data_IF_654123185193
#
_entry.id   IF_654123185193
#
_cell.length_a   1.000
_cell.length_b   1.000
_cell.length_c   1.000
_cell.angle_alpha   90.00
_cell.angle_beta   90.00
_cell.angle_gamma   90.00
#
_symmetry.space_group_name_H-M   'P 1'
#
loop_
_entity.id
_entity.type
_entity.pdbx_description
1 polymer ?
#
# COMPACT_ATOMS: atom_id res chain seq x y z
N UNK A 1 7.04 -13.16 1.63
CA UNK A 1 8.25 -12.75 2.12
C UNK A 1 6.57 -12.93 3.88
N UNK A 2 7.43 -12.98 4.32
CA UNK A 2 6.26 -13.05 6.31
C UNK A 2 6.59 -12.09 6.58
N UNK A 3 5.52 -11.50 6.99
CA UNK A 3 5.46 -10.64 8.00
C UNK A 3 6.42 -10.15 9.04
N UNK A 4 7.23 -8.85 9.17
CA UNK A 4 8.35 -8.62 10.01
C UNK A 4 7.78 -8.84 11.38
N UNK A 5 8.14 -9.65 12.03
CA UNK A 5 8.02 -9.55 13.64
C UNK A 5 9.72 -10.15 13.32
N UNK A 6 10.26 -8.52 14.12
CA UNK A 6 11.83 -9.04 14.48
C UNK A 6 11.90 -10.47 15.28
N UNK A 7 12.97 -11.05 15.14
CA UNK A 7 13.20 -12.12 15.60
C UNK A 7 13.36 -11.83 17.84
N UNK A 8 13.65 -10.53 17.81
CA UNK A 8 13.55 -9.93 18.92
C UNK A 8 12.40 -9.75 20.06
N UNK A 9 11.13 -9.79 18.66
CA UNK A 9 9.83 -9.39 19.59
C UNK A 9 9.28 -11.02 20.04
N UNK A 10 9.37 -12.05 19.39
CA UNK A 10 9.26 -13.54 19.95
C UNK A 10 9.34 -13.66 21.70
N UNK A 11 10.86 -13.20 21.72
CA UNK A 11 11.03 -13.56 23.20
C UNK A 11 10.12 -12.48 24.17
N UNK A 12 9.60 -11.23 23.81
CA UNK A 12 9.16 -10.10 24.80
C UNK A 12 7.54 -10.68 24.61
N UNK A 13 6.94 -11.49 23.42
CA UNK A 13 5.94 -11.56 23.46
C UNK A 13 5.73 -13.48 22.88
N UNK A 14 6.00 -13.92 23.78
CA UNK A 14 5.86 -15.57 23.21
C UNK A 14 4.73 -16.49 23.29
N UNK A 15 3.46 -15.52 23.52
CA UNK A 15 2.26 -16.13 23.38
C UNK A 15 1.53 -15.36 22.55
N UNK A 16 1.85 -14.77 21.54
CA UNK A 16 0.96 -14.23 20.51
C UNK A 16 1.07 -14.97 19.24
N UNK A 17 -0.22 -15.05 18.87
CA UNK A 17 -0.79 -15.68 17.58
C UNK A 17 -0.75 -14.37 16.20
N UNK A 18 -0.61 -15.14 15.17
CA UNK A 18 -1.19 -14.37 14.03
C UNK A 18 -2.59 -14.42 14.31
N UNK A 19 -3.52 -13.13 13.98
CA UNK A 19 -4.85 -13.14 13.89
C UNK A 19 -5.58 -13.37 12.56
N UNK A 20 -6.62 -13.96 12.66
CA UNK A 20 -7.28 -14.13 11.42
C UNK A 20 -8.06 -12.65 11.21
N UNK A 21 -8.19 -12.74 9.95
CA UNK A 21 -8.55 -10.92 9.14
C UNK A 21 -9.95 -10.58 9.88
N UNK A 22 -10.89 -11.65 10.14
CA UNK A 22 -11.96 -11.52 10.89
C UNK A 22 -11.73 -10.56 12.29
N UNK A 23 -10.51 -11.45 13.48
CA UNK A 23 -10.17 -10.78 14.56
C UNK A 23 -9.31 -9.33 14.35
N UNK A 24 -8.32 -9.17 13.14
CA UNK A 24 -7.99 -7.91 12.84
C UNK A 24 -9.00 -6.95 12.89
N UNK A 25 -9.89 -6.95 12.22
CA UNK A 25 -11.20 -6.41 11.50
C UNK A 25 -11.69 -5.57 12.95
N UNK A 26 -12.23 -6.87 13.38
CA UNK A 26 -12.94 -6.65 14.86
C UNK A 26 -12.39 -5.46 15.73
N UNK A 27 -11.21 -6.21 16.22
CA UNK A 27 -10.16 -5.51 17.26
C UNK A 27 -9.62 -4.00 16.51
N UNK A 28 -9.93 -3.52 15.23
CA UNK A 28 -9.74 -2.59 14.88
C UNK A 28 -10.91 -1.62 14.60
N UNK A 29 -12.02 -2.11 14.45
CA UNK A 29 -13.36 -1.15 14.32
C UNK A 29 -13.72 -0.89 15.90
N UNK A 30 -12.92 -1.62 16.93
CA UNK A 30 -13.60 -1.51 18.40
C UNK A 30 -12.35 -0.47 18.79
N UNK A 31 -11.78 -0.11 18.19
CA UNK A 31 -10.88 1.19 18.33
C UNK A 31 -10.88 2.40 17.30
N UNK A 32 -12.05 2.43 16.45
CA UNK A 32 -12.28 3.64 15.57
C UNK A 32 -11.38 3.17 14.95
N UNK A 33 -10.29 2.28 14.06
CA UNK A 33 -9.02 2.80 12.97
C UNK A 33 -9.19 2.35 11.84
N UNK A 34 -9.05 3.21 11.11
CA UNK A 34 -8.99 2.80 9.48
C UNK A 34 -8.21 2.26 9.19
N UNK A 35 -8.91 1.12 8.30
CA UNK A 35 -7.83 -0.06 7.75
C UNK A 35 -7.46 0.02 7.11
N UNK A 36 -6.08 -0.47 6.04
CA UNK A 36 -5.82 -0.44 4.90
C UNK A 36 -5.54 -2.08 4.57
N UNK A 37 -6.51 -2.91 3.68
CA UNK A 37 -6.17 -3.72 3.80
C UNK A 37 -5.03 -4.70 2.42
N UNK A 38 -4.02 -4.35 2.68
CA UNK A 38 -3.10 -4.56 1.35
C UNK A 38 -2.56 -6.15 1.23
N UNK A 39 -3.38 -6.04 -0.06
CA UNK A 39 -3.69 -7.75 -0.58
C UNK A 39 -2.30 -7.97 -1.41
N UNK A 40 -1.22 -9.07 -1.27
CA UNK A 40 -0.55 -9.52 -1.52
C UNK A 40 0.15 -9.99 -2.98
N UNK A 41 -1.20 -10.96 -3.15
CA UNK A 41 -1.74 -11.94 -4.48
C UNK A 41 -3.18 -12.51 -4.21
N UNK A 42 -2.82 -13.55 -4.96
CA UNK A 42 -4.29 -14.61 -5.06
C UNK A 42 -5.34 -13.45 -5.68
N UNK A 43 -5.72 -12.76 -6.05
CA UNK A 43 -6.77 -12.14 -6.32
C UNK A 43 -8.24 -12.35 -6.17
N UNK A 44 -8.82 -13.48 -6.45
CA UNK A 44 -9.69 -14.52 -6.72
C UNK A 44 -10.65 -14.71 -4.87
N UNK A 45 -9.11 -15.44 -4.48
CA UNK A 45 -9.62 -15.55 -3.23
C UNK A 45 -9.27 -14.69 -2.01
N UNK A 46 -8.52 -13.61 -2.04
CA UNK A 46 -8.36 -12.64 -1.47
C UNK A 46 -9.99 -11.56 -1.39
N UNK A 47 -10.45 -11.49 -2.81
CA UNK A 47 -11.62 -10.65 -3.05
C UNK A 47 -12.72 -11.30 -2.11
N UNK A 48 -13.27 -12.93 -2.57
CA UNK A 48 -13.79 -13.24 -2.08
C UNK A 48 -13.88 -13.08 -0.56
N UNK A 49 -12.88 -13.49 -0.01
CA UNK A 49 -12.72 -13.42 1.38
C UNK A 49 -12.95 -11.64 2.23
N UNK A 50 -12.30 -10.62 1.48
CA UNK A 50 -13.00 -9.49 1.57
C UNK A 50 -14.70 -9.07 1.47
N UNK A 51 -15.04 -9.52 0.19
CA UNK A 51 -16.58 -9.46 0.32
C UNK A 51 -17.51 -10.22 1.28
N UNK A 52 -16.64 -11.25 1.68
CA UNK A 52 -17.59 -11.65 3.22
C UNK A 52 -17.38 -10.73 4.52
N UNK A 53 -16.47 -9.98 4.66
CA UNK A 53 -15.72 -8.96 5.80
C UNK A 53 -16.70 -7.86 5.32
N UNK A 54 -16.65 -7.45 4.40
CA UNK A 54 -17.19 -6.12 4.00
C UNK A 54 -19.26 -6.23 4.00
N UNK A 55 -19.66 -7.91 3.73
CA UNK A 55 -20.98 -8.09 3.85
C UNK A 55 -20.84 -8.40 5.53
N UNK A 56 -20.03 -8.59 6.39
CA UNK A 56 -20.36 -8.79 7.79
C UNK A 56 -20.14 -7.40 8.41
N UNK A 57 -19.46 -6.69 8.25
CA UNK A 57 -19.04 -5.30 8.55
C UNK A 57 -19.52 -4.40 7.49
N UNK A 58 -20.49 -3.79 7.71
CA UNK A 58 -20.92 -2.62 6.45
C UNK A 58 -20.05 -1.11 6.66
N UNK A 59 -19.54 -0.77 7.51
CA UNK A 59 -19.50 -0.12 8.64
C UNK A 59 -17.64 -0.06 7.51
N UNK A 60 -16.65 -0.99 7.41
CA UNK A 60 -15.82 -0.94 6.12
C UNK A 60 -16.18 -0.10 5.28
N UNK A 61 -17.13 0.11 4.50
CA UNK A 61 -16.85 0.66 3.56
C UNK A 61 -16.83 2.43 3.64
N UNK A 62 -16.91 2.69 5.07
CA UNK A 62 -16.16 4.47 5.53
C UNK A 62 -15.21 4.32 6.54
N UNK A 63 -14.84 3.33 6.92
CA UNK A 63 -13.52 3.21 7.75
C UNK A 63 -12.22 2.02 7.06
N UNK A 64 -12.72 1.64 5.81
CA UNK A 64 -11.43 0.68 5.27
C UNK A 64 -11.40 1.16 3.79
N UNK A 65 -10.24 0.71 3.58
CA UNK A 65 -9.83 0.94 2.03
C UNK A 65 -9.35 -0.33 1.46
N UNK A 66 -9.07 -0.82 0.31
CA UNK A 66 -8.56 -2.14 -0.37
C UNK A 66 -6.91 -1.66 -1.06
N UNK A 67 -5.47 -1.98 -0.22
CA UNK A 67 -4.61 -1.99 -1.93
C UNK A 67 -4.10 -2.66 -2.18
N UNK A 68 -3.14 -2.35 -3.76
CA UNK A 68 -2.48 -3.58 -4.01
C UNK A 68 -1.29 -3.20 -4.36
N UNK A 69 0.16 -3.47 -4.86
CA UNK A 69 0.83 -3.41 -6.34
C UNK A 69 0.01 -4.04 -7.15
N UNK A 70 -0.80 -5.07 -7.15
CA UNK A 70 -1.10 -5.86 -8.83
C UNK A 70 -2.59 -5.24 -9.04
N UNK A 71 -2.48 -4.61 -9.89
CA UNK A 71 -3.77 -4.21 -10.66
C UNK A 71 -4.80 -4.76 -10.94
N UNK A 72 -4.47 -6.09 -10.89
CA UNK A 72 -6.06 -7.10 -10.90
C UNK A 72 -6.69 -7.11 -9.93
N UNK A 73 -6.08 -6.95 -8.89
CA UNK A 73 -6.69 -7.03 -7.37
C UNK A 73 -8.08 -6.20 -6.90
N UNK A 74 -7.52 -4.75 -7.34
CA UNK A 74 -7.75 -2.94 -7.35
C UNK A 74 -8.93 -3.38 -8.47
N UNK A 75 -8.70 -4.04 -9.60
CA UNK A 75 -9.53 -4.11 -10.75
C UNK A 75 -10.81 -4.68 -10.27
N UNK A 76 -10.27 -6.33 -10.36
CA UNK A 76 -11.53 -7.58 -9.63
C UNK A 76 -12.18 -6.75 -8.78
N UNK A 77 -11.42 -6.26 -7.50
CA UNK A 77 -12.23 -5.59 -6.18
C UNK A 77 -13.76 -4.92 -6.47
N UNK A 78 -13.14 -3.88 -7.81
CA UNK A 78 -14.11 -2.54 -8.25
C UNK A 78 -15.34 -3.03 -8.91
N UNK A 79 -15.12 -4.40 -9.64
CA UNK A 79 -15.98 -5.08 -10.25
C UNK A 79 -16.77 -5.51 -9.52
N UNK A 80 -16.49 -6.63 -7.95
CA UNK A 80 -17.02 -7.11 -7.12
C UNK A 80 -18.10 -6.46 -6.51
N UNK A 81 -17.67 -4.83 -6.12
CA UNK A 81 -18.03 -3.99 -5.35
C UNK A 81 -17.14 -2.95 -5.53
N UNK A 82 -18.67 -1.65 -5.97
CA UNK A 82 -17.92 -0.39 -6.50
C UNK A 82 -17.98 0.49 -5.41
N UNK A 83 -18.59 0.17 -4.24
CA UNK A 83 -18.42 0.75 -2.74
C UNK A 83 -17.82 0.80 -2.06
N UNK A 84 -16.40 -0.41 -2.09
CA UNK A 84 -15.39 -0.24 -1.43
C UNK A 84 -14.14 1.08 -2.11
N UNK A 85 -13.59 1.35 -1.16
CA UNK A 85 -12.73 2.43 -1.41
C UNK A 85 -10.88 1.34 -2.05
N UNK A 86 -10.60 1.47 -3.16
CA UNK A 86 -9.57 1.20 -3.61
C UNK A 86 -8.42 1.97 -4.08
N UNK A 87 -7.01 1.68 -4.11
CA UNK A 87 -5.57 2.13 -3.88
C UNK A 87 -4.61 1.30 -4.61
N UNK A 88 -4.32 1.76 -5.72
CA UNK A 88 -2.95 1.38 -6.06
C UNK A 88 -1.90 1.58 -5.53
N UNK A 89 -1.17 0.65 -4.97
CA UNK A 89 -0.06 0.62 -4.24
C UNK A 89 1.26 1.01 -5.06
N UNK A 90 2.02 2.09 -5.04
CA UNK A 90 3.65 2.05 -6.39
C UNK A 90 4.27 2.33 -5.56
N UNK A 91 5.48 1.92 -6.33
CA UNK A 91 7.09 2.08 -6.16
C UNK A 91 7.92 2.19 -7.16
N UNK A 92 8.66 3.04 -7.31
CA UNK A 92 9.40 3.43 -8.79
C UNK A 92 10.48 1.52 -8.83
N UNK A 93 10.70 1.55 -10.11
CA UNK A 93 11.42 0.21 -10.12
C UNK A 93 11.28 -1.28 -9.33
N UNK A 94 9.90 -1.12 -9.20
CA UNK A 94 9.77 -2.75 -7.97
C UNK A 94 9.66 -3.72 -8.45
N UNK A 95 10.20 -4.01 -9.88
CA UNK A 95 10.42 -4.94 -10.53
C UNK A 95 11.73 -5.35 -10.71
N UNK A 96 12.44 -4.32 -11.10
CA UNK A 96 13.78 -4.25 -11.37
C UNK A 96 14.84 -4.44 -10.10
N UNK A 97 14.44 -3.52 -9.02
CA UNK A 97 15.48 -3.19 -7.98
C UNK A 97 14.97 -3.56 -6.82
N UNK A 98 15.28 -4.03 -5.58
CA UNK A 98 14.87 -3.90 -4.13
C UNK A 98 14.63 -2.73 -3.62
N UNK A 99 14.20 -2.61 -2.32
CA UNK A 99 13.64 -1.23 -1.80
C UNK A 99 14.84 -0.34 -1.58
N UNK A 100 16.10 -1.13 -1.26
CA UNK A 100 17.52 -0.60 -1.28
C UNK A 100 18.10 -0.44 -2.17
N UNK A 101 17.30 -0.41 -3.62
CA UNK A 101 17.68 0.24 -4.70
C UNK A 101 18.90 -0.66 -5.21
N UNK A 102 19.23 -2.38 -4.82
CA UNK A 102 19.82 -3.02 -5.41
C UNK A 102 19.16 -4.07 -6.55
N UNK A 103 19.99 -4.23 -7.77
CA UNK A 103 19.64 -5.12 -8.97
C UNK A 103 18.89 -6.68 -8.39
N UNK A 104 17.80 -6.42 -8.51
CA UNK A 104 17.07 -7.77 -8.47
C UNK A 104 17.79 -9.33 -8.85
N UNK A 105 18.26 -8.55 -10.28
CA UNK A 105 18.63 -9.72 -11.35
C UNK A 105 19.99 -9.80 -10.95
N UNK A 106 21.13 -10.56 -11.23
CA UNK A 106 22.25 -10.32 -11.53
C UNK A 106 22.39 -10.45 -13.31
N UNK A 107 21.49 -11.39 -13.44
CA UNK A 107 22.04 -11.09 -15.37
C UNK A 107 21.33 -9.86 -16.08
N UNK A 108 22.33 -9.33 -16.71
CA UNK A 108 22.08 -8.26 -17.47
C UNK A 108 20.53 -8.52 -18.66
N UNK A 109 20.37 -9.03 -19.17
CA UNK A 109 19.52 -8.93 -20.02
C UNK A 109 18.65 -9.32 -19.15
N UNK A 110 18.33 -10.21 -18.52
CA UNK A 110 17.33 -10.07 -17.69
C UNK A 110 16.92 -8.72 -16.68
N UNK A 111 17.47 -8.21 -16.51
CA UNK A 111 17.77 -6.77 -15.62
C UNK A 111 17.14 -6.02 -16.12
N UNK A 112 17.53 -5.81 -17.77
CA UNK A 112 17.48 -4.86 -18.60
C UNK A 112 15.74 -4.73 -19.21
N UNK A 113 15.55 -6.08 -19.17
CA UNK A 113 13.78 -6.12 -19.24
C UNK A 113 13.08 -5.89 -17.97
N UNK A 114 13.41 -6.35 -16.67
CA UNK A 114 12.58 -5.53 -16.36
C UNK A 114 12.41 -4.37 -15.97
N UNK A 115 13.86 -3.71 -16.09
CA UNK A 115 14.04 -2.27 -15.84
C UNK A 115 12.98 -1.35 -17.20
N UNK A 116 12.87 -1.90 -18.31
CA UNK A 116 12.02 -1.59 -19.15
C UNK A 116 10.61 -1.94 -18.78
N UNK A 117 9.98 -3.29 -18.35
CA UNK A 117 9.02 -3.71 -17.70
C UNK A 117 8.49 -2.07 -16.48
N UNK A 118 9.45 -2.01 -15.38
CA UNK A 118 9.39 -0.93 -14.80
C UNK A 118 8.45 0.61 -15.19
N UNK A 119 9.29 1.12 -16.09
CA UNK A 119 9.42 2.17 -16.98
C UNK A 119 7.81 2.17 -17.64
N UNK A 120 7.10 1.05 -18.40
CA UNK A 120 5.97 0.78 -18.88
C UNK A 120 5.11 0.97 -17.66
N UNK A 121 5.61 0.03 -16.53
CA UNK A 121 4.23 -0.23 -15.50
C UNK A 121 4.36 1.71 -14.51
N UNK A 122 5.38 2.15 -14.58
CA UNK A 122 4.86 3.76 -13.90
C UNK A 122 4.74 4.41 -15.07
N UNK A 123 4.29 4.31 -16.29
CA UNK A 123 4.21 4.92 -17.04
C UNK A 123 2.48 4.67 -17.33
N UNK A 124 2.27 2.96 -17.32
CA UNK A 124 0.67 3.16 -16.64
C UNK A 124 0.26 3.00 -15.54
N UNK A 125 0.41 3.53 -14.90
CA UNK A 125 -0.05 3.40 -13.53
C UNK A 125 -0.62 5.15 -13.73
N UNK A 126 0.89 5.84 -14.29
CA UNK A 126 0.00 7.08 -14.33
C UNK A 126 -0.61 7.75 -15.27
N UNK A 127 -1.20 6.84 -16.19
CA UNK A 127 -1.77 7.29 -17.34
C UNK A 127 -3.19 6.31 -17.87
N UNK A 128 -2.90 5.13 -17.68
CA UNK A 128 -4.30 4.18 -17.90
C UNK A 128 -5.04 3.53 -16.41
N UNK A 129 -3.95 2.91 -15.94
CA UNK A 129 -4.75 1.51 -14.78
C UNK A 129 -5.06 2.64 -13.48
N UNK A 130 -5.13 3.84 -13.02
CA UNK A 130 -5.56 4.41 -12.37
C UNK A 130 -7.25 4.26 -12.56
N UNK A 131 -7.38 4.95 -13.95
CA UNK A 131 -8.77 5.40 -14.74
C UNK A 131 -9.26 3.87 -14.58
N UNK A 132 -8.76 3.04 -15.30
CA UNK A 132 -9.09 1.48 -15.92
C UNK A 132 -9.72 0.53 -14.39
N UNK A 133 -9.00 0.81 -13.18
CA UNK A 133 -8.82 0.54 -11.78
C UNK A 133 -9.64 1.35 -10.78
N UNK A 134 -10.44 2.45 -11.55
CA UNK A 134 -11.42 3.16 -10.51
C UNK A 134 -10.62 3.32 -9.56
N UNK A 135 -9.51 3.77 -8.78
CA UNK A 135 -9.21 4.14 -7.83
C UNK A 135 -9.68 5.40 -6.91
N UNK A 136 -9.45 5.44 -5.53
CA UNK A 136 -9.62 6.68 -4.71
C UNK A 136 -8.48 7.22 -3.91
N UNK A 137 -7.42 6.58 -4.39
CA UNK A 137 -6.18 7.04 -3.92
C UNK A 137 -4.94 6.07 -4.59
N UNK A 138 -3.98 6.79 -4.22
CA UNK A 138 -2.46 6.01 -4.24
C UNK A 138 -1.69 6.06 -3.04
N UNK A 139 -1.07 4.64 -3.29
CA UNK A 139 -0.01 4.40 -2.22
C UNK A 139 1.33 4.49 -2.73
N UNK A 140 2.18 5.82 -2.31
CA UNK A 140 3.02 5.61 -3.22
C UNK A 140 4.50 5.96 -2.31
N UNK A 141 5.75 5.45 -2.52
CA UNK A 141 7.11 5.39 -1.97
C UNK A 141 7.16 6.59 -1.79
N UNK A 142 7.29 7.03 -0.38
CA UNK A 142 7.39 8.43 -0.04
C UNK A 142 8.63 9.35 -1.24
N UNK A 143 9.46 8.61 -1.22
CA UNK A 143 10.80 9.36 -2.25
C UNK A 143 10.43 10.06 -3.72
N UNK A 144 9.40 9.58 -4.26
CA UNK A 144 8.94 9.72 -5.25
C UNK A 144 7.49 10.85 -5.31
N UNK A 145 7.18 11.43 -4.32
CA UNK A 145 5.89 12.34 -3.98
C UNK A 145 6.83 13.71 -3.90
N UNK A 146 5.88 14.57 -4.42
CA UNK A 146 5.87 15.71 -4.98
C UNK A 146 4.73 17.07 -4.85
N UNK A 147 4.93 18.23 -4.29
CA UNK A 147 3.41 19.31 -4.95
C UNK A 147 3.08 18.61 -5.81
N UNK A 148 4.29 19.10 -6.58
CA UNK A 148 3.18 18.60 -8.23
C UNK A 148 2.18 17.53 -8.17
N UNK A 149 3.32 16.33 -7.86
CA UNK A 149 2.54 14.96 -8.18
C UNK A 149 0.77 14.54 -7.05
N UNK A 150 1.10 15.49 -5.80
CA UNK A 150 -0.25 15.55 -5.14
C UNK A 150 -1.12 16.77 -5.77
N UNK A 151 -0.79 18.05 -6.38
CA UNK A 151 -1.98 18.73 -7.23
C UNK A 151 -2.45 18.26 -8.38
N UNK A 152 -1.59 17.07 -8.97
CA UNK A 152 -2.01 16.50 -9.95
C UNK A 152 -3.19 15.67 -9.99
N UNK A 153 -3.00 14.70 -8.61
CA UNK A 153 -3.61 13.73 -8.50
C UNK A 153 -4.94 14.14 -7.73
N UNK A 154 -5.14 15.28 -6.58
CA UNK A 154 -5.91 15.88 -6.30
C UNK A 154 -6.83 16.91 -7.25
N UNK A 155 -6.28 17.41 -8.34
CA UNK A 155 -7.64 17.66 -9.80
C UNK A 155 -8.06 16.71 -10.03
N UNK A 156 -7.74 15.14 -9.97
CA UNK A 156 -7.86 14.09 -10.27
C UNK A 156 -9.20 13.79 -9.46
N UNK A 157 -9.70 14.17 -8.20
CA UNK A 157 -10.20 13.73 -7.12
C UNK A 157 -9.48 12.54 -5.98
N UNK A 158 -8.20 12.30 -6.62
CA UNK A 158 -7.55 10.72 -6.03
C UNK A 158 -6.69 11.74 -4.63
N UNK A 159 -6.62 10.96 -3.46
CA UNK A 159 -5.57 11.40 -2.93
C UNK A 159 -4.32 10.19 -2.64
N UNK A 160 -3.64 11.45 -2.42
CA UNK A 160 -1.99 10.39 -2.13
C UNK A 160 -1.90 10.09 -1.31
N UNK A 161 -1.27 9.00 -0.57
CA UNK A 161 -0.26 8.31 0.98
C UNK A 161 0.43 8.08 0.88
N UNK A 162 1.99 8.69 1.07
CA UNK A 162 3.31 8.25 1.25
C UNK A 162 3.61 7.30 2.01
N UNK A 163 4.36 6.49 2.14
CA UNK A 163 5.12 5.19 2.87
C UNK A 163 6.52 4.67 2.36
N UNK A 164 7.78 4.18 3.24
CA UNK A 164 6.79 4.36 4.71
C UNK A 164 7.70 4.91 5.18
N UNK A 165 7.57 6.41 5.77
CA UNK A 165 7.82 7.65 6.30
C UNK A 165 8.24 7.39 7.45
N UNK A 166 9.80 7.11 8.22
CA UNK A 166 10.00 6.86 9.33
C UNK A 166 10.66 7.76 10.15
N UNK A 167 11.69 8.69 9.82
CA UNK A 167 11.97 9.70 10.41
C UNK A 167 11.39 11.19 10.78
N UNK A 168 11.39 11.62 12.00
CA UNK A 168 11.22 12.83 12.47
C UNK A 168 11.26 14.18 11.06
N UNK A 169 12.14 14.70 10.71
CA UNK A 169 12.64 15.35 9.25
C UNK A 169 11.37 14.52 8.25
N UNK A 170 11.31 13.26 8.17
CA UNK A 170 10.34 12.98 7.04
C UNK A 170 9.01 13.52 7.22
N UNK A 171 8.49 12.41 8.25
CA UNK A 171 7.09 13.09 9.18
C UNK A 171 6.72 14.61 8.99
N UNK A 172 7.24 15.68 9.58
CA UNK A 172 7.40 17.06 9.25
C UNK A 172 7.61 17.28 8.02
N UNK A 173 7.98 16.88 6.96
CA UNK A 173 7.90 17.12 5.87
C UNK A 173 6.39 17.26 4.90
N UNK A 174 6.11 15.35 5.18
CA UNK A 174 5.01 15.36 4.98
C UNK A 174 3.68 15.94 5.61
N UNK A 175 3.87 16.85 7.02
CA UNK A 175 2.66 17.14 7.76
C UNK A 175 3.02 18.69 7.15
N UNK A 176 3.82 19.13 7.26
CA UNK A 176 3.74 21.05 7.25
C UNK A 176 4.24 21.40 5.81
N UNK A 177 4.77 20.27 4.47
CA UNK A 177 5.03 20.95 3.42
C UNK A 177 4.01 20.32 2.37
N UNK A 178 4.39 19.05 2.47
CA UNK A 178 3.56 18.38 1.59
C UNK A 178 2.18 18.08 1.76
N UNK A 179 1.56 18.44 3.07
CA UNK A 179 0.72 18.47 3.46
C UNK A 179 -0.09 16.92 3.14
N UNK A 180 0.18 15.65 3.50
CA UNK A 180 -0.32 14.69 2.60
C UNK A 180 -0.02 13.51 4.06
N UNK A 181 -0.92 12.41 4.30
CA UNK A 181 -0.96 11.57 4.64
C UNK A 181 0.29 10.57 4.49
N UNK A 182 0.68 9.63 5.32
CA UNK A 182 2.18 8.89 5.01
C UNK A 182 1.33 7.39 6.12
N UNK A 183 2.19 6.36 5.81
CA UNK A 183 1.91 5.41 6.63
C UNK A 183 3.67 5.23 7.09
N UNK A 184 3.76 5.15 8.62
CA UNK A 184 4.84 4.55 9.35
C UNK A 184 5.14 3.73 10.13
N UNK A 185 5.96 2.96 10.39
CA UNK A 185 6.87 1.96 11.36
C UNK A 185 6.65 2.50 12.71
N UNK A 186 6.84 3.71 13.36
CA UNK A 186 7.07 4.44 14.64
C UNK A 186 6.39 5.68 14.49
N UNK A 187 5.31 6.01 15.58
CA UNK A 187 4.82 7.40 15.50
C UNK A 187 5.59 8.09 16.31
N UNK A 188 7.04 7.61 16.78
CA UNK A 188 7.22 8.57 18.36
C UNK A 188 8.75 8.75 17.86
N UNK A 189 9.39 7.39 17.36
CA UNK A 189 10.79 7.05 17.12
C UNK A 189 11.18 7.77 15.55
N UNK A 190 12.65 7.61 15.33
CA UNK A 190 13.48 7.24 13.91
C UNK A 190 13.33 5.81 14.12
N UNK A 191 12.56 5.36 12.96
CA UNK A 191 13.12 3.91 12.73
C UNK A 191 14.20 3.86 11.16
N UNK A 192 14.82 2.66 11.00
CA UNK A 192 15.72 2.58 10.07
C UNK A 192 14.73 1.92 8.86
N UNK A 193 14.34 2.36 7.52
CA UNK A 193 14.04 1.50 6.35
C UNK A 193 13.49 0.40 6.42
N UNK A 194 12.83 -0.71 6.72
CA UNK A 194 12.68 -1.99 6.00
C UNK A 194 12.13 -2.33 4.72
N UNK A 195 12.71 -2.98 3.79
CA UNK A 195 12.80 -2.96 2.46
C UNK A 195 12.53 -4.13 1.66
#
# INVERSE_FOLDING_TARGET
MYYAFSLSDRNDFPNEKIPTLREGVVESLNQNLTIFFDVKGHANKAIDALKKIYMEFPQLYNTSMVCSFLPEVIYKMRQTDRNVVTALTHRPWSLSHTGDGKPRYDNMWKLSTFVVLDILLDWSMHNVLWYLCGISAFLVQKDSISPNYLKKWSANGIQVVGWTVNTFDEKSYYESYLGSSYITDSMLEDCPPHY
#
